data_IF_923472291271
#
_entry.id   IF_923472291271
#
_cell.length_a   1.000
_cell.length_b   1.000
_cell.length_c   1.000
_cell.angle_alpha   90.00
_cell.angle_beta   90.00
_cell.angle_gamma   90.00
#
_symmetry.space_group_name_H-M   'P 1'
#
loop_
_entity.id
_entity.type
_entity.pdbx_description
1 polymer ?
#
# COMPACT_ATOMS: atom_id res chain seq x y z
N UNK A 1 -10.58 -1.50 35.18
CA UNK A 1 -11.36 -0.32 34.71
C UNK A 1 -10.67 0.18 33.45
N UNK A 2 -11.74 0.78 32.92
CA UNK A 2 -11.52 0.58 31.44
C UNK A 2 -11.09 2.24 30.89
N UNK A 3 -10.25 2.39 29.96
CA UNK A 3 -9.96 4.02 29.62
C UNK A 3 -10.46 4.65 30.35
N UNK A 4 -10.73 4.92 32.03
CA UNK A 4 -10.59 6.06 32.58
C UNK A 4 -12.23 5.95 32.96
N UNK A 5 -12.73 5.85 32.32
CA UNK A 5 -14.39 5.76 32.59
C UNK A 5 -15.11 4.09 33.85
N UNK A 6 -14.24 4.10 34.52
CA UNK A 6 -14.12 3.15 35.25
C UNK A 6 -14.83 1.48 35.41
N UNK A 7 -15.45 0.72 35.96
CA UNK A 7 -15.76 -0.20 35.96
C UNK A 7 -17.14 -0.50 34.48
N UNK A 8 -17.05 -0.51 33.50
CA UNK A 8 -18.15 -0.12 32.22
C UNK A 8 -18.06 -1.39 30.95
N UNK A 9 -16.98 -2.19 31.56
CA UNK A 9 -16.59 -3.65 30.68
C UNK A 9 -16.77 -4.88 31.36
N UNK A 10 -17.73 -6.12 31.01
CA UNK A 10 -16.88 -7.34 32.00
C UNK A 10 -16.32 -7.98 31.51
N UNK A 11 -15.95 -8.27 32.88
CA UNK A 11 -14.34 -8.99 32.27
C UNK A 11 -13.89 -9.93 32.15
N UNK A 12 -13.48 -10.35 30.89
CA UNK A 12 -13.51 -11.77 29.72
C UNK A 12 -13.35 -12.83 30.84
N UNK A 13 -12.11 -13.40 31.36
CA UNK A 13 -11.97 -14.61 32.74
C UNK A 13 -13.23 -14.93 33.21
N UNK A 14 -13.61 -13.68 34.05
CA UNK A 14 -14.62 -14.41 34.68
C UNK A 14 -15.89 -14.54 34.31
N UNK A 15 -16.24 -14.15 33.38
CA UNK A 15 -17.53 -14.36 32.37
C UNK A 15 -17.11 -15.62 31.65
N UNK A 16 -15.87 -15.75 31.57
CA UNK A 16 -15.93 -17.32 31.33
C UNK A 16 -16.01 -18.27 32.23
N UNK A 17 -15.35 -18.48 33.17
CA UNK A 17 -15.70 -18.99 34.59
C UNK A 17 -17.87 -19.21 34.80
N UNK A 18 -18.19 -18.01 34.87
CA UNK A 18 -19.51 -18.48 34.77
C UNK A 18 -20.12 -19.30 33.54
N UNK A 19 -19.55 -18.59 32.62
CA UNK A 19 -20.44 -19.41 31.59
C UNK A 19 -20.15 -20.70 31.74
N UNK A 20 -18.83 -21.60 31.99
CA UNK A 20 -18.67 -22.59 32.41
C UNK A 20 -19.59 -23.50 33.88
N UNK A 21 -19.82 -22.63 34.40
CA UNK A 21 -20.57 -23.05 35.69
C UNK A 21 -21.66 -23.00 35.40
N UNK A 22 -22.58 -22.21 34.43
CA UNK A 22 -24.08 -22.24 34.32
C UNK A 22 -24.13 -23.72 32.92
N UNK A 23 -23.11 -24.24 32.35
CA UNK A 23 -23.22 -24.96 31.51
C UNK A 23 -23.06 -26.06 32.22
N UNK A 24 -22.05 -26.22 33.41
CA UNK A 24 -22.39 -27.44 34.29
C UNK A 24 -23.75 -27.79 34.86
N UNK A 25 -24.04 -26.15 34.91
CA UNK A 25 -25.37 -26.67 35.99
C UNK A 25 -26.78 -27.01 35.70
N UNK A 26 -26.85 -26.61 33.79
CA UNK A 26 -27.73 -26.87 33.34
C UNK A 26 -27.66 -28.40 32.86
N UNK A 27 -26.50 -29.11 32.81
CA UNK A 27 -26.02 -30.56 32.54
C UNK A 27 -26.21 -31.14 33.39
N UNK A 28 -26.41 -30.95 34.94
CA UNK A 28 -27.00 -31.36 35.75
C UNK A 28 -28.47 -31.41 36.37
N UNK A 29 -28.93 -30.00 35.84
CA UNK A 29 -30.67 -30.00 35.83
C UNK A 29 -30.66 -30.85 34.74
N UNK A 30 -30.55 -31.16 33.50
CA UNK A 30 -30.86 -32.26 32.26
C UNK A 30 -31.00 -33.45 32.73
N UNK A 31 -30.04 -34.00 33.77
CA UNK A 31 -29.62 -35.08 34.17
C UNK A 31 -30.92 -35.76 35.37
N UNK A 32 -30.97 -34.18 36.14
CA UNK A 32 -32.43 -34.48 37.40
C UNK A 32 -33.78 -34.84 36.05
N UNK A 33 -33.66 -33.63 35.34
CA UNK A 33 -35.22 -33.81 34.80
C UNK A 33 -35.64 -35.43 33.94
N UNK A 34 -34.58 -36.00 33.90
CA UNK A 34 -33.94 -37.49 32.93
C UNK A 34 -34.78 -38.39 33.79
N UNK A 35 -34.39 -38.18 35.19
CA UNK A 35 -34.53 -39.30 36.31
C UNK A 35 -35.96 -39.14 36.59
N UNK A 36 -36.40 -40.69 36.85
CA UNK A 36 -37.65 -41.17 37.21
C UNK A 36 -38.43 -40.32 38.53
N UNK A 37 -37.26 -40.63 39.43
CA UNK A 37 -37.75 -40.05 40.77
C UNK A 37 -37.69 -38.37 40.72
N UNK A 38 -37.63 -37.45 40.10
CA UNK A 38 -37.80 -36.41 40.58
C UNK A 38 -39.12 -35.49 40.84
N UNK A 39 -40.11 -36.29 40.80
CA UNK A 39 -41.78 -35.52 41.13
C UNK A 39 -42.14 -34.75 41.86
N UNK A 40 -41.36 -34.73 42.92
CA UNK A 40 -41.45 -33.80 44.27
C UNK A 40 -40.44 -32.34 43.77
N UNK A 41 -39.75 -32.56 43.02
CA UNK A 41 -38.80 -31.36 42.65
C UNK A 41 -38.50 -30.90 41.28
N UNK A 42 -39.30 -31.64 39.98
CA UNK A 42 -39.74 -31.24 38.83
C UNK A 42 -40.18 -29.74 38.82
N UNK A 43 -40.93 -29.31 39.38
CA UNK A 43 -41.40 -27.82 38.73
C UNK A 43 -40.49 -26.76 39.18
N UNK A 44 -39.28 -27.47 40.45
CA UNK A 44 -38.02 -26.60 40.45
C UNK A 44 -37.44 -26.18 39.93
N UNK A 45 -36.91 -27.41 39.55
CA UNK A 45 -35.94 -27.97 38.15
C UNK A 45 -36.14 -27.14 36.68
N UNK A 46 -37.39 -27.30 36.17
CA UNK A 46 -37.90 -26.56 35.38
C UNK A 46 -37.93 -25.01 35.28
N UNK A 47 -38.17 -24.55 36.49
CA UNK A 47 -37.92 -23.16 36.63
C UNK A 47 -36.35 -22.83 36.47
N UNK A 48 -35.59 -23.86 37.35
CA UNK A 48 -33.83 -23.26 37.32
C UNK A 48 -33.29 -23.59 35.78
N UNK A 49 -34.00 -24.68 35.04
CA UNK A 49 -33.58 -24.78 33.17
C UNK A 49 -33.55 -23.85 32.84
N UNK A 50 -35.30 -23.16 32.83
CA UNK A 50 -35.30 -21.75 32.53
C UNK A 50 -34.71 -20.79 32.14
N UNK A 51 -34.43 -20.30 34.02
CA UNK A 51 -33.33 -19.37 34.84
C UNK A 51 -31.86 -19.69 33.86
N UNK A 52 -31.54 -20.60 34.33
CA UNK A 52 -30.03 -20.60 33.57
C UNK A 52 -29.97 -20.57 31.96
N UNK A 53 -30.71 -20.89 31.26
CA UNK A 53 -30.81 -20.80 29.56
C UNK A 53 -31.21 -19.46 29.20
N UNK A 54 -32.09 -18.43 30.25
CA UNK A 54 -32.07 -16.99 30.28
C UNK A 54 -30.89 -16.09 30.34
N UNK A 55 -30.18 -16.96 31.25
CA UNK A 55 -28.87 -16.28 32.05
C UNK A 55 -27.82 -16.08 31.04
N UNK A 56 -27.80 -17.31 30.31
CA UNK A 56 -26.40 -17.67 29.53
C UNK A 56 -26.78 -17.19 27.94
N UNK A 57 -28.28 -16.97 27.72
CA UNK A 57 -28.66 -16.11 26.01
C UNK A 57 -28.35 -14.66 26.41
N UNK A 58 -28.78 -14.18 27.58
CA UNK A 58 -28.15 -13.14 28.26
C UNK A 58 -26.85 -12.47 28.31
N UNK A 59 -26.31 -13.03 28.96
CA UNK A 59 -24.80 -12.90 28.79
C UNK A 59 -24.16 -13.21 27.21
N UNK A 60 -24.69 -13.70 26.58
CA UNK A 60 -24.30 -14.00 25.18
C UNK A 60 -24.24 -12.70 24.88
N UNK A 61 -25.59 -12.42 24.25
CA UNK A 61 -26.53 -10.78 23.93
C UNK A 61 -25.87 -9.42 24.49
N UNK A 62 -25.31 -9.94 25.44
CA UNK A 62 -24.26 -8.43 26.49
C UNK A 62 -22.79 -8.84 25.84
N UNK A 63 -22.17 -9.78 25.83
CA UNK A 63 -20.64 -9.72 25.14
C UNK A 63 -20.78 -9.41 23.62
N UNK A 64 -22.28 -9.69 23.19
CA UNK A 64 -21.62 -9.29 21.71
C UNK A 64 -22.25 -7.72 21.41
N UNK A 65 -23.15 -7.20 22.09
CA UNK A 65 -23.06 -5.85 22.64
C UNK A 65 -21.80 -4.53 23.16
N UNK A 66 -21.04 -5.38 24.19
CA UNK A 66 -19.97 -4.78 24.29
C UNK A 66 -18.82 -4.69 23.51
N UNK A 67 -18.11 -6.35 22.74
CA UNK A 67 -17.48 -6.02 21.67
C UNK A 67 -18.03 -5.09 20.51
N UNK A 68 -19.20 -4.84 20.36
CA UNK A 68 -19.57 -3.61 18.98
C UNK A 68 -19.59 -2.23 19.94
N UNK A 69 -19.70 -2.10 21.40
CA UNK A 69 -19.87 -0.75 21.68
C UNK A 69 -18.43 -0.55 21.80
N UNK A 70 -17.07 -1.44 22.69
CA UNK A 70 -16.05 -1.22 22.44
C UNK A 70 -15.57 -0.45 21.09
N UNK A 71 -15.57 -1.07 19.89
CA UNK A 71 -15.17 -1.42 18.68
C UNK A 71 -15.62 0.41 18.34
N UNK A 72 -16.93 0.69 18.50
CA UNK A 72 -17.64 1.93 18.04
C UNK A 72 -16.97 3.30 18.82
N UNK A 73 -17.26 2.77 20.28
CA UNK A 73 -15.93 3.69 21.34
C UNK A 73 -14.94 4.08 21.04
N UNK A 74 -14.18 3.16 20.17
CA UNK A 74 -12.65 3.95 19.85
C UNK A 74 -12.69 4.96 18.47
N UNK A 75 -14.17 4.39 17.67
CA UNK A 75 -14.07 5.71 16.63
C UNK A 75 -14.31 6.87 17.12
N UNK A 76 -15.39 6.31 17.45
CA UNK A 76 -16.69 8.01 17.75
C UNK A 76 -16.01 8.77 19.32
N UNK A 77 -15.54 7.99 20.40
CA UNK A 77 -14.32 9.01 21.19
C UNK A 77 -13.45 9.70 21.08
N UNK A 78 -12.53 8.49 19.90
CA UNK A 78 -10.90 9.00 19.63
C UNK A 78 -10.99 10.13 18.75
N UNK A 79 -11.51 10.46 17.33
CA UNK A 79 -11.12 10.91 16.53
C UNK A 79 -12.74 11.97 16.09
N UNK A 80 -12.50 12.97 16.41
CA UNK A 80 -13.16 14.30 16.15
C UNK A 80 -13.80 14.53 14.48
N UNK A 81 -13.30 13.67 13.41
CA UNK A 81 -13.65 14.30 12.33
C UNK A 81 -14.68 13.20 11.76
N UNK A 82 -14.52 11.79 12.01
CA UNK A 82 -15.14 10.81 11.61
C UNK A 82 -16.61 11.18 12.02
N UNK A 83 -16.95 12.03 13.47
CA UNK A 83 -17.74 12.08 14.07
C UNK A 83 -18.61 13.34 13.41
N UNK A 84 -17.71 14.21 13.12
CA UNK A 84 -18.12 15.36 11.84
C UNK A 84 -19.09 14.94 10.79
N UNK A 85 -18.46 14.08 10.07
CA UNK A 85 -18.74 13.38 8.59
C UNK A 85 -19.83 12.10 8.71
N UNK A 86 -19.87 11.45 10.07
CA UNK A 86 -21.15 10.91 10.65
C UNK A 86 -21.94 11.57 11.59
N UNK A 87 -22.16 12.43 11.48
CA UNK A 87 -23.26 13.40 12.71
C UNK A 87 -24.19 12.64 13.51
N UNK A 88 -25.03 11.77 12.47
CA UNK A 88 -26.37 11.06 12.73
C UNK A 88 -26.03 10.19 14.09
N UNK A 89 -24.46 9.20 13.66
CA UNK A 89 -24.31 8.23 14.06
C UNK A 89 -23.42 8.53 14.91
N UNK A 90 -22.87 9.92 15.61
CA UNK A 90 -22.45 10.31 16.52
C UNK A 90 -23.41 10.40 18.16
N UNK A 91 -24.13 11.04 17.28
CA UNK A 91 -25.15 11.55 18.31
C UNK A 91 -26.10 9.87 18.62
N UNK A 92 -26.60 9.17 17.42
CA UNK A 92 -26.76 7.80 18.43
C UNK A 92 -25.70 7.03 18.78
N UNK A 93 -24.54 6.78 19.01
CA UNK A 93 -23.61 6.23 19.40
C UNK A 93 -23.52 7.22 21.21
N UNK A 94 -23.76 7.98 21.25
CA UNK A 94 -23.58 8.65 22.78
C UNK A 94 -25.13 8.62 23.27
N UNK A 95 -26.05 8.35 22.79
CA UNK A 95 -27.18 7.88 23.08
C UNK A 95 -26.78 6.40 23.13
N UNK A 96 -26.44 5.31 22.69
CA UNK A 96 -26.20 3.91 23.00
C UNK A 96 -25.54 4.02 24.60
N UNK A 97 -24.28 4.96 24.71
CA UNK A 97 -22.55 4.96 25.18
C UNK A 97 -23.68 5.16 27.10
N UNK A 98 -24.64 6.17 27.05
CA UNK A 98 -25.28 6.79 28.13
C UNK A 98 -25.96 5.09 28.06
N UNK A 99 -26.68 4.69 27.61
CA UNK A 99 -27.43 3.47 28.32
C UNK A 99 -26.41 1.99 28.54
N UNK A 100 -25.55 1.68 27.58
CA UNK A 100 -24.43 1.05 28.31
C UNK A 100 -23.99 1.28 29.19
N UNK A 101 -23.43 2.73 30.14
CA UNK A 101 -22.80 3.24 31.47
C UNK A 101 -24.21 2.90 32.26
N UNK A 102 -25.31 2.89 31.73
CA UNK A 102 -27.08 2.76 32.91
C UNK A 102 -26.43 1.27 32.99
N UNK A 103 -26.44 0.26 31.88
CA UNK A 103 -26.41 -1.41 32.23
C UNK A 103 -25.41 -1.82 33.12
N UNK A 104 -23.50 -0.64 32.96
CA UNK A 104 -23.03 -1.10 33.62
C UNK A 104 -22.80 -0.80 35.21
N UNK A 105 -23.68 -0.03 35.32
CA UNK A 105 -23.68 0.73 36.64
C UNK A 105 -24.88 -0.18 38.11
N UNK A 106 -25.97 -1.19 37.06
CA UNK A 106 -26.85 -1.69 37.36
C UNK A 106 -26.51 -2.74 37.68
N UNK A 107 -25.84 -3.50 37.21
CA UNK A 107 -24.91 -4.70 36.86
C UNK A 107 -23.49 -4.89 38.17
N UNK A 108 -23.04 -3.28 38.37
CA UNK A 108 -22.29 -3.31 39.79
C UNK A 108 -23.08 -3.83 40.71
N UNK A 109 -24.34 -2.53 40.74
CA UNK A 109 -24.94 -2.22 42.00
C UNK A 109 -26.26 -4.12 42.42
N UNK A 110 -25.88 -4.55 41.89
CA UNK A 110 -26.88 -6.37 41.51
C UNK A 110 -25.89 -7.16 41.08
N UNK A 111 -25.04 -7.65 42.21
CA UNK A 111 -24.28 -8.70 41.49
C UNK A 111 -24.59 -9.85 41.59
N UNK A 112 -25.93 -10.19 41.56
CA UNK A 112 -26.71 -11.55 41.42
C UNK A 112 -27.11 -11.90 40.26
N UNK A 113 -26.24 -12.33 39.21
CA UNK A 113 -26.41 -12.75 37.82
C UNK A 113 -27.81 -13.11 37.29
N UNK A 114 -28.49 -13.98 38.42
CA UNK A 114 -29.79 -14.64 38.02
C UNK A 114 -30.71 -13.42 38.25
N UNK A 115 -30.32 -12.77 39.63
CA UNK A 115 -31.36 -11.68 39.43
C UNK A 115 -31.46 -10.54 38.04
N UNK A 116 -30.39 -10.16 38.10
CA UNK A 116 -30.19 -9.26 36.85
C UNK A 116 -30.25 -9.42 35.81
N UNK A 117 -30.58 -11.04 34.51
CA UNK A 117 -31.10 -11.54 34.30
C UNK A 117 -32.15 -11.99 33.82
N UNK A 118 -33.11 -12.40 34.85
CA UNK A 118 -33.97 -13.09 35.43
C UNK A 118 -35.50 -12.50 35.65
N UNK A 119 -34.80 -11.81 36.43
CA UNK A 119 -36.30 -10.57 37.34
C UNK A 119 -35.85 -9.10 37.01
N UNK A 120 -35.25 -8.77 36.01
CA UNK A 120 -34.96 -7.15 35.65
C UNK A 120 -35.44 -7.37 34.15
N UNK A 121 -36.60 -6.53 33.99
CA UNK A 121 -36.68 -6.70 32.11
C UNK A 121 -35.97 -5.47 31.23
N UNK A 122 -34.66 -4.80 32.57
CA UNK A 122 -34.28 -3.83 32.01
C UNK A 122 -32.84 -4.30 30.92
N UNK A 123 -32.66 -5.41 31.16
CA UNK A 123 -31.58 -6.02 30.06
C UNK A 123 -31.75 -6.44 29.15
N UNK A 124 -33.33 -7.02 29.36
CA UNK A 124 -33.95 -7.56 28.47
C UNK A 124 -34.87 -7.26 27.36
N UNK A 125 -35.06 -5.88 27.90
CA UNK A 125 -35.39 -4.46 26.82
C UNK A 125 -34.45 -3.77 26.52
N UNK A 126 -33.31 -3.30 26.82
CA UNK A 126 -32.26 -2.46 26.12
C UNK A 126 -30.89 -3.48 25.71
N UNK A 127 -31.10 -4.53 25.93
CA UNK A 127 -29.28 -5.03 25.26
C UNK A 127 -30.31 -5.28 23.40
N UNK A 128 -31.26 -6.00 22.88
CA UNK A 128 -31.86 -5.58 21.59
C UNK A 128 -31.56 -5.08 21.40
N UNK A 129 -32.30 -3.79 21.92
CA UNK A 129 -32.28 -2.13 21.43
C UNK A 129 -30.77 -2.11 20.94
N UNK A 130 -29.85 -1.64 21.86
CA UNK A 130 -28.29 -1.51 21.92
C UNK A 130 -27.79 -2.10 21.07
N UNK A 131 -27.90 -3.14 20.72
CA UNK A 131 -27.55 -4.24 19.47
C UNK A 131 -27.68 -4.02 18.12
N UNK A 132 -29.32 -3.59 17.78
CA UNK A 132 -29.57 -3.14 16.61
C UNK A 132 -28.86 -1.75 16.08
N UNK A 133 -29.00 -1.05 17.51
CA UNK A 133 -28.91 0.14 17.05
C UNK A 133 -26.72 0.41 16.38
N UNK A 134 -26.27 -0.53 17.17
CA UNK A 134 -24.84 -0.56 16.95
C UNK A 134 -24.63 -1.23 15.66
N UNK A 135 -25.44 -2.05 15.32
CA UNK A 135 -25.20 -2.92 14.16
C UNK A 135 -25.35 -1.82 12.75
N UNK A 136 -26.51 -0.80 13.03
CA UNK A 136 -26.96 0.38 12.11
C UNK A 136 -25.91 1.17 11.79
N UNK A 137 -25.04 1.70 13.53
CA UNK A 137 -24.31 2.30 13.44
C UNK A 137 -22.60 1.51 12.33
N UNK A 138 -22.18 0.21 12.46
CA UNK A 138 -21.24 -0.44 11.94
C UNK A 138 -21.93 -0.52 10.31
N UNK A 139 -23.01 -0.49 10.35
CA UNK A 139 -23.56 -0.81 8.61
C UNK A 139 -23.12 0.83 7.71
N UNK A 140 -23.40 2.06 8.66
CA UNK A 140 -23.49 3.52 8.30
C UNK A 140 -21.63 3.65 8.16
N UNK A 141 -20.99 2.86 9.17
CA UNK A 141 -19.65 2.97 9.39
C UNK A 141 -19.02 2.22 7.75
N UNK A 142 -19.36 0.75 7.67
CA UNK A 142 -18.86 0.39 6.83
C UNK A 142 -19.11 0.75 4.60
N UNK A 143 -20.30 1.58 5.03
CA UNK A 143 -20.74 1.95 3.79
C UNK A 143 -20.26 3.88 3.67
N UNK A 144 -19.76 4.29 4.98
CA UNK A 144 -18.94 5.68 5.05
C UNK A 144 -16.70 4.92 4.35
N UNK A 145 -16.70 3.69 4.58
CA UNK A 145 -15.55 3.48 4.37
C UNK A 145 -15.30 3.18 2.79
N UNK A 146 -16.20 2.54 2.84
CA UNK A 146 -16.55 1.92 0.91
C UNK A 146 -16.65 3.55 0.12
N UNK A 147 -17.33 4.77 0.43
CA UNK A 147 -17.29 5.86 -0.25
C UNK A 147 -15.88 6.18 -0.57
N UNK A 148 -14.88 6.73 0.65
CA UNK A 148 -13.87 6.86 1.00
C UNK A 148 -12.87 6.19 -0.03
N UNK A 149 -13.08 4.33 -0.10
CA UNK A 149 -12.34 3.55 -0.68
C UNK A 149 -12.27 3.54 -2.38
N UNK A 150 -13.61 4.21 -2.80
CA UNK A 150 -14.44 4.81 -3.68
C UNK A 150 -13.67 6.05 -4.29
N UNK A 151 -13.24 7.22 -3.29
CA UNK A 151 -13.10 8.55 -3.98
C UNK A 151 -11.31 7.97 -3.62
N UNK A 152 -10.82 7.29 -3.61
CA UNK A 152 -9.39 7.15 -3.28
C UNK A 152 -9.08 5.65 -3.49
N UNK A 153 -8.92 4.99 -4.83
CA UNK A 153 -8.74 3.74 -5.05
C UNK A 153 -7.47 2.90 -4.23
N UNK A 154 -6.39 3.85 -3.54
CA UNK A 154 -5.38 2.96 -3.28
C UNK A 154 -5.82 2.59 -1.78
N UNK A 155 -6.79 3.04 -0.92
CA UNK A 155 -7.26 2.40 0.58
C UNK A 155 -7.77 1.34 -0.10
N UNK A 156 -8.46 0.11 -1.09
CA UNK A 156 -8.46 -0.73 -1.26
C UNK A 156 -7.79 -1.57 -0.54
N UNK A 157 -6.40 -1.65 -0.62
CA UNK A 157 -5.19 -2.42 0.07
C UNK A 157 -4.52 -1.75 1.27
N UNK A 158 -5.63 -0.86 1.68
CA UNK A 158 -5.40 0.05 3.76
C UNK A 158 -6.21 -1.08 4.37
N UNK A 159 -6.01 -1.72 5.60
CA UNK A 159 -7.16 -2.30 6.46
C UNK A 159 -8.21 -1.40 7.09
N UNK A 160 -9.05 -1.87 6.99
CA UNK A 160 -10.15 -1.13 7.77
C UNK A 160 -9.82 -0.15 8.87
N UNK A 161 -8.76 -0.40 9.70
CA UNK A 161 -8.08 0.19 11.00
C UNK A 161 -7.49 1.30 10.72
N UNK A 162 -6.68 1.31 9.84
CA UNK A 162 -5.71 1.93 9.33
C UNK A 162 -6.43 2.73 8.71
N UNK A 163 -7.38 2.65 7.52
CA UNK A 163 -8.55 3.64 7.04
C UNK A 163 -9.07 4.45 8.12
N UNK A 164 -9.70 3.99 9.20
CA UNK A 164 -9.98 4.89 10.50
C UNK A 164 -9.35 5.55 11.02
N UNK A 165 -7.70 5.33 10.80
CA UNK A 165 -6.57 6.28 11.79
C UNK A 165 -6.36 7.21 10.92
N UNK A 166 -6.45 6.66 9.53
CA UNK A 166 -6.50 8.10 8.18
C UNK A 166 -7.34 9.16 8.17
N UNK A 167 -8.57 8.44 8.20
CA UNK A 167 -9.63 9.29 8.44
C UNK A 167 -9.80 10.44 9.65
N UNK A 168 -9.95 9.80 11.01
CA UNK A 168 -10.11 10.04 12.39
C UNK A 168 -9.14 11.31 12.75
N UNK A 169 -8.05 11.34 11.59
CA UNK A 169 -6.87 12.75 12.15
C UNK A 169 -7.16 13.61 10.65
N UNK A 170 -7.52 13.39 9.84
CA UNK A 170 -8.11 13.86 8.40
C UNK A 170 -7.80 15.72 8.20
N UNK A 171 -8.23 16.18 9.29
CA UNK A 171 -7.80 17.75 9.24
C UNK A 171 -6.33 18.26 9.69
N UNK A 172 -5.39 17.23 10.55
CA UNK A 172 -4.17 17.63 10.42
C UNK A 172 -3.28 16.73 9.07
N UNK A 173 -2.81 17.57 8.71
CA UNK A 173 -1.87 16.89 7.08
C UNK A 173 -0.70 16.37 7.42
N UNK A 174 -0.06 16.18 8.49
CA UNK A 174 0.86 16.02 9.01
C UNK A 174 0.65 14.96 9.59
N UNK A 175 -0.43 14.23 10.05
CA UNK A 175 -0.64 13.07 10.49
C UNK A 175 -0.43 11.80 9.26
N UNK A 176 -0.91 11.98 8.00
CA UNK A 176 -0.71 10.84 7.11
C UNK A 176 0.40 10.03 6.92
N UNK A 177 2.11 10.51 7.39
CA UNK A 177 3.04 10.55 7.24
C UNK A 177 3.30 8.84 7.76
N UNK A 178 3.02 8.10 8.71
CA UNK A 178 3.19 7.02 8.68
C UNK A 178 2.01 5.83 8.11
N UNK A 179 1.10 6.34 7.45
CA UNK A 179 0.37 5.52 6.19
C UNK A 179 0.58 5.80 4.82
N UNK A 180 1.61 6.95 4.40
CA UNK A 180 2.16 7.28 3.17
C UNK A 180 2.66 5.88 2.57
N UNK A 181 3.52 5.18 3.20
CA UNK A 181 4.34 3.86 2.15
C UNK A 181 2.98 2.49 2.05
N UNK A 182 2.01 2.95 2.59
CA UNK A 182 0.48 2.11 2.50
C UNK A 182 -0.24 2.75 1.32
N UNK A 183 0.07 4.02 0.91
CA UNK A 183 -0.76 4.17 -0.43
C UNK A 183 0.13 4.70 -1.44
N UNK A 184 1.36 4.54 -1.17
CA UNK A 184 2.72 5.15 -2.19
C UNK A 184 3.39 4.14 -2.37
N UNK A 185 4.36 3.71 -3.65
CA UNK A 185 5.33 2.98 -3.60
C UNK A 185 6.11 3.01 -2.57
N UNK A 186 6.80 4.74 -2.81
CA UNK A 186 8.18 4.54 -1.79
C UNK A 186 8.07 6.57 -1.20
N UNK A 187 7.15 7.30 -1.16
CA UNK A 187 6.74 8.12 -0.60
C UNK A 187 6.81 7.92 1.22
N UNK A 188 7.90 8.27 1.83
CA UNK A 188 8.47 7.79 2.96
C UNK A 188 7.86 9.33 3.91
N UNK A 189 8.42 10.55 3.58
CA UNK A 189 8.10 12.07 4.14
C UNK A 189 7.34 12.41 3.10
N UNK A 190 6.69 13.94 3.56
CA UNK A 190 6.58 14.96 3.02
C UNK A 190 6.49 16.43 3.93
N UNK A 191 7.68 17.31 2.91
CA UNK A 191 8.05 18.63 3.32
C UNK A 191 7.07 19.62 3.34
N UNK A 192 6.53 19.72 4.69
CA UNK A 192 5.56 21.29 4.45
C UNK A 192 6.23 22.49 4.58
N UNK A 193 5.96 23.55 3.87
CA UNK A 193 6.30 24.97 4.00
C UNK A 193 5.99 25.73 5.39
N UNK A 194 6.40 26.10 5.99
CA UNK A 194 6.89 26.53 7.18
C UNK A 194 7.08 28.63 7.16
N UNK A 195 6.24 28.61 6.02
CA UNK A 195 7.08 30.29 5.76
C UNK A 195 5.32 30.80 5.84
N UNK A 196 4.31 29.77 5.76
CA UNK A 196 2.97 30.76 5.44
C UNK A 196 2.37 30.54 7.18
N UNK A 197 1.05 31.10 7.58
CA UNK A 197 0.86 31.07 8.61
C UNK A 197 -0.26 29.78 9.15
N UNK A 198 -0.36 28.37 8.25
CA UNK A 198 -0.74 27.31 8.34
C UNK A 198 0.49 26.27 7.87
N UNK A 199 0.99 25.71 8.23
CA UNK A 199 1.95 23.93 7.45
C UNK A 199 0.61 23.46 6.27
N UNK A 200 0.45 23.72 5.69
CA UNK A 200 -0.61 23.69 4.83
C UNK A 200 -0.12 23.02 3.28
N UNK A 201 0.82 23.64 2.97
CA UNK A 201 1.66 23.32 1.41
C UNK A 201 2.32 22.58 1.38
N UNK A 202 2.44 21.54 0.97
CA UNK A 202 3.24 20.42 0.44
C UNK A 202 4.55 20.78 -0.67
N UNK A 203 5.80 20.79 -0.10
CA UNK A 203 6.58 21.17 -1.33
C UNK A 203 7.75 20.34 -1.77
N UNK A 204 7.77 18.73 -0.77
CA UNK A 204 9.00 17.71 -1.42
C UNK A 204 8.28 16.77 -0.73
N UNK A 205 8.72 15.44 -1.47
CA UNK A 205 8.17 14.28 -1.29
C UNK A 205 9.64 13.81 -0.98
N UNK A 206 9.75 12.80 0.10
CA UNK A 206 10.89 12.22 0.37
C UNK A 206 10.65 10.37 0.68
N UNK A 207 12.22 9.69 0.11
CA UNK A 207 11.85 8.39 -0.37
C UNK A 207 12.38 7.82 0.71
N UNK A 208 12.24 6.46 1.64
CA UNK A 208 13.06 5.62 2.31
C UNK A 208 14.52 6.12 2.72
N UNK A 209 15.24 5.59 1.10
CA UNK A 209 16.55 6.08 1.43
C UNK A 209 16.74 7.48 1.18
N UNK A 210 16.26 8.50 2.03
CA UNK A 210 16.21 9.49 2.07
C UNK A 210 16.42 10.78 0.43
N UNK A 211 16.47 10.49 -0.28
CA UNK A 211 16.23 11.60 -1.35
C UNK A 211 14.62 11.84 -1.70
N UNK A 212 15.40 13.27 -1.82
CA UNK A 212 14.01 14.69 -2.06
C UNK A 212 13.50 14.88 -2.79
N UNK A 213 12.71 15.02 -3.71
CA UNK A 213 12.31 15.81 -4.60
C UNK A 213 11.42 16.83 -4.73
N UNK A 214 11.77 17.76 -5.10
CA UNK A 214 10.44 19.40 -4.97
C UNK A 214 9.36 18.90 -6.31
N UNK A 215 8.59 19.74 -5.23
CA UNK A 215 6.84 19.06 -6.63
C UNK A 215 7.10 20.54 -7.33
N UNK A 216 7.03 20.42 -8.56
CA UNK A 216 6.70 21.09 -9.72
C UNK A 216 6.28 22.14 -9.27
N UNK A 217 4.88 22.33 -8.62
CA UNK A 217 4.16 22.85 -7.87
C UNK A 217 3.32 22.66 -6.42
N UNK A 218 3.56 23.37 -6.01
CA UNK A 218 3.49 23.31 -3.95
C UNK A 218 1.74 22.38 -4.01
N UNK A 219 1.74 21.36 -3.59
CA UNK A 219 0.39 20.70 -3.16
C UNK A 219 -0.43 21.33 -1.45
N UNK A 220 -1.48 21.79 -1.75
CA UNK A 220 -2.30 22.00 -1.12
C UNK A 220 -3.21 20.70 0.01
N UNK A 221 -2.96 20.66 1.20
CA UNK A 221 -3.22 19.43 2.47
C UNK A 221 -4.75 20.55 2.80
N UNK A 222 -5.99 20.60 1.52
CA UNK A 222 -7.02 20.75 2.14
C UNK A 222 -7.44 20.14 3.67
N UNK A 223 -8.43 20.63 3.87
CA UNK A 223 -9.32 19.58 5.27
C UNK A 223 -10.17 18.56 4.73
N UNK A 224 -10.03 18.43 3.76
CA UNK A 224 -10.80 16.88 3.19
C UNK A 224 -9.59 15.86 3.09
N UNK A 225 -9.60 14.80 3.39
CA UNK A 225 -8.30 14.09 2.58
C UNK A 225 -8.41 13.44 1.58
N UNK A 226 -9.57 12.89 1.20
CA UNK A 226 -9.63 11.90 -0.40
C UNK A 226 -9.03 12.90 -1.43
N UNK A 227 -9.73 14.84 -1.64
CA UNK A 227 -9.45 15.48 -3.10
C UNK A 227 -7.96 15.50 -2.38
N UNK A 228 -7.14 15.91 -1.35
CA UNK A 228 -5.95 16.55 -0.82
C UNK A 228 -5.02 15.08 -1.80
N UNK A 229 -5.58 13.57 -1.03
CA UNK A 229 -4.31 12.93 -1.50
C UNK A 229 -4.82 12.24 -2.93
N UNK A 230 -5.32 12.70 -4.05
CA UNK A 230 -5.88 12.12 -5.17
C UNK A 230 -4.87 13.69 -5.63
N UNK A 231 -5.03 14.99 -5.10
CA UNK A 231 -4.17 16.17 -5.74
C UNK A 231 -2.39 15.75 -5.65
N UNK A 232 -2.31 15.13 -4.82
CA UNK A 232 -1.02 14.63 -4.35
C UNK A 232 0.05 13.91 -4.94
N UNK A 233 -0.90 12.45 -5.66
CA UNK A 233 -0.76 11.62 -6.52
C UNK A 233 -0.43 12.38 -7.92
N UNK A 234 -1.44 12.97 -8.39
CA UNK A 234 -1.52 13.74 -9.64
C UNK A 234 -0.06 14.52 -10.11
N UNK A 235 -0.09 15.32 -8.43
CA UNK A 235 1.11 16.23 -8.58
C UNK A 235 2.78 15.87 -8.68
N UNK A 236 2.48 14.40 -7.82
CA UNK A 236 3.87 13.39 -8.53
C UNK A 236 3.88 13.33 -9.17
N UNK A 237 3.24 12.23 -9.93
CA UNK A 237 3.45 12.18 -11.57
C UNK A 237 4.10 13.09 -12.30
N UNK A 238 3.20 14.56 -12.35
CA UNK A 238 3.38 15.51 -13.06
C UNK A 238 4.87 15.46 -13.00
N UNK A 239 5.67 15.80 -11.40
CA UNK A 239 6.75 16.24 -11.12
C UNK A 239 7.67 15.28 -11.80
N UNK A 240 7.25 14.32 -11.49
CA UNK A 240 8.34 12.82 -12.08
C UNK A 240 8.45 13.13 -13.42
N UNK A 241 6.85 13.32 -14.50
CA UNK A 241 7.41 13.76 -15.88
C UNK A 241 7.78 14.97 -16.39
N UNK A 242 7.82 16.05 -15.55
CA UNK A 242 8.32 17.15 -16.14
C UNK A 242 9.97 16.97 -15.84
N UNK A 243 10.46 16.72 -14.89
CA UNK A 243 11.36 16.23 -14.40
C UNK A 243 12.05 15.08 -15.58
N UNK A 244 11.49 14.31 -15.57
CA UNK A 244 12.08 13.20 -16.85
C UNK A 244 12.30 13.81 -18.65
N UNK A 245 11.31 15.30 -18.27
CA UNK A 245 11.19 15.48 -19.76
C UNK A 245 12.67 16.85 -19.68
N UNK A 246 12.91 17.12 -18.80
CA UNK A 246 14.16 18.15 -18.22
C UNK A 246 15.19 17.15 -18.66
N UNK A 247 15.57 15.54 -17.86
CA UNK A 247 16.31 14.67 -18.11
C UNK A 247 16.33 14.39 -19.89
N UNK A 248 15.61 14.46 -20.64
CA UNK A 248 15.51 14.29 -21.64
C UNK A 248 16.30 15.49 -22.96
N UNK A 249 16.07 16.97 -22.25
CA UNK A 249 16.44 17.49 -22.99
C UNK A 249 17.62 17.93 -22.94
N UNK A 250 18.53 17.67 -21.84
CA UNK A 250 19.90 17.35 -21.38
C UNK A 250 20.46 16.36 -21.38
N UNK A 251 20.07 15.14 -22.10
CA UNK A 251 20.73 14.30 -22.54
C UNK A 251 21.80 14.35 -23.21
N UNK A 252 21.71 15.17 -24.35
CA UNK A 252 22.92 15.90 -25.34
C UNK A 252 23.92 16.32 -25.20
N UNK A 253 23.74 17.39 -23.54
CA UNK A 253 24.76 18.22 -23.33
C UNK A 253 25.51 17.11 -22.13
N UNK A 254 25.00 16.38 -21.62
CA UNK A 254 25.85 15.35 -20.64
C UNK A 254 26.03 13.57 -21.16
N UNK A 255 25.19 13.24 -22.03
CA UNK A 255 25.72 12.08 -22.22
C UNK A 255 25.68 11.52 -23.56
N UNK A 256 26.20 12.98 -24.34
CA UNK A 256 26.58 12.89 -25.90
C UNK A 256 27.79 12.35 -25.86
N UNK A 257 28.63 12.88 -25.05
CA UNK A 257 30.11 13.01 -24.88
C UNK A 257 30.85 12.32 -23.82
N UNK A 258 30.70 11.27 -23.37
CA UNK A 258 30.52 10.92 -21.54
C UNK A 258 31.80 10.89 -21.01
N UNK A 259 31.62 12.26 -20.48
CA UNK A 259 33.49 12.41 -19.50
C UNK A 259 32.97 12.54 -18.24
N UNK A 260 33.74 12.55 -17.30
CA UNK A 260 33.76 12.05 -15.68
C UNK A 260 32.88 13.21 -15.20
N UNK A 261 33.15 14.39 -15.53
CA UNK A 261 32.02 15.67 -15.09
C UNK A 261 30.71 15.58 -15.65
N UNK A 262 30.85 15.24 -16.55
CA UNK A 262 28.95 15.61 -17.20
C UNK A 262 28.42 14.45 -16.93
N UNK A 263 29.33 13.27 -16.78
CA UNK A 263 28.32 11.87 -15.89
C UNK A 263 27.71 12.07 -14.41
N UNK A 264 29.14 12.90 -13.59
CA UNK A 264 28.26 12.92 -12.02
C UNK A 264 27.62 14.24 -12.11
N UNK A 265 27.82 15.55 -13.39
CA UNK A 265 26.69 15.95 -13.12
C UNK A 265 25.73 15.70 -13.38
N UNK A 266 25.46 15.05 -14.59
CA UNK A 266 23.98 14.55 -14.38
C UNK A 266 23.33 13.36 -13.50
N UNK A 267 24.10 12.75 -13.02
CA UNK A 267 23.94 12.16 -11.88
C UNK A 267 23.50 12.62 -10.52
N UNK A 268 24.16 13.82 -10.01
CA UNK A 268 23.67 14.67 -9.46
C UNK A 268 22.25 15.36 -9.66
N UNK A 269 22.31 16.20 -10.52
CA UNK A 269 21.16 16.51 -11.27
C UNK A 269 19.90 16.02 -10.88
N UNK A 270 19.67 14.72 -11.50
CA UNK A 270 18.44 14.13 -11.15
C UNK A 270 18.16 12.90 -10.43
N UNK A 271 16.80 12.87 -9.79
CA UNK A 271 16.64 11.83 -8.78
C UNK A 271 16.95 10.39 -9.56
N UNK A 272 17.17 9.28 -8.79
CA UNK A 272 17.96 8.09 -8.97
C UNK A 272 16.99 7.36 -10.28
N UNK A 273 15.96 7.39 -9.96
CA UNK A 273 14.87 6.77 -10.77
C UNK A 273 14.94 7.47 -12.40
N UNK A 274 14.80 8.73 -12.53
CA UNK A 274 15.14 9.92 -13.45
C UNK A 274 16.41 9.68 -14.13
N UNK A 275 17.78 9.38 -13.81
CA UNK A 275 18.93 9.56 -13.78
C UNK A 275 18.93 7.79 -14.32
N UNK A 276 18.57 6.70 -13.64
CA UNK A 276 18.61 5.37 -14.74
C UNK A 276 17.62 5.69 -15.97
N UNK A 277 16.47 6.05 -16.16
CA UNK A 277 15.48 6.32 -17.20
C UNK A 277 16.74 6.84 -18.17
N UNK A 278 17.17 8.09 -18.08
CA UNK A 278 17.86 8.63 -19.12
C UNK A 278 19.07 8.07 -19.48
N UNK A 279 19.98 7.09 -18.86
CA UNK A 279 20.85 5.95 -19.27
C UNK A 279 20.25 5.01 -20.14
N UNK A 280 18.88 4.27 -19.73
CA UNK A 280 18.09 3.58 -20.84
C UNK A 280 17.58 3.88 -22.10
N UNK A 281 17.09 5.49 -21.90
CA UNK A 281 16.54 5.58 -23.45
C UNK A 281 17.63 6.40 -24.13
N UNK A 282 18.70 6.64 -23.52
CA UNK A 282 20.03 7.36 -24.48
C UNK A 282 20.99 6.02 -24.67
N UNK A 283 20.59 4.41 -24.25
CA UNK A 283 20.84 3.51 -24.65
C UNK A 283 19.85 2.84 -25.99
N UNK A 284 18.80 2.92 -25.39
CA UNK A 284 18.15 2.49 -26.40
C UNK A 284 18.06 3.34 -27.59
N UNK A 285 17.95 4.54 -27.89
CA UNK A 285 18.08 5.76 -29.13
C UNK A 285 19.99 5.21 -29.86
N UNK A 286 21.00 5.41 -29.01
CA UNK A 286 22.19 4.92 -29.49
C UNK A 286 22.40 3.31 -30.44
N UNK A 287 21.70 2.55 -29.46
CA UNK A 287 21.69 0.90 -30.21
C UNK A 287 20.50 0.66 -31.51
N UNK A 288 19.72 2.00 -31.32
CA UNK A 288 18.62 1.89 -32.51
C UNK A 288 19.32 2.41 -33.48
N UNK A 289 19.96 3.63 -33.68
CA UNK A 289 20.66 4.50 -34.37
C UNK A 289 21.97 2.93 -35.06
N UNK A 290 22.80 2.55 -34.11
CA UNK A 290 23.94 1.58 -34.77
C UNK A 290 23.18 0.46 -35.56
N UNK A 291 21.79 0.15 -35.36
CA UNK A 291 21.54 -0.76 -36.00
C UNK A 291 20.86 -0.72 -37.34
N UNK A 292 20.11 0.61 -37.25
CA UNK A 292 19.54 1.30 -38.82
C UNK A 292 20.75 1.41 -39.64
N UNK A 293 21.66 1.88 -39.17
CA UNK A 293 22.94 2.67 -39.90
C UNK A 293 23.98 1.39 -40.11
N UNK A 294 23.70 0.38 -39.57
CA UNK A 294 24.76 -0.91 -39.84
C UNK A 294 25.47 -1.02 -41.51
N UNK A 295 24.64 -0.26 -42.14
CA UNK A 295 25.00 -1.30 -43.54
C UNK A 295 25.81 -0.33 -44.08
N UNK A 296 25.41 1.10 -43.70
CA UNK A 296 25.92 2.71 -44.43
C UNK A 296 27.23 3.05 -43.86
N UNK A 297 27.25 2.93 -42.34
CA UNK A 297 28.45 3.15 -41.57
C UNK A 297 29.25 2.27 -41.07
N UNK A 298 29.99 1.43 -41.37
CA UNK A 298 30.70 0.60 -40.90
C UNK A 298 31.43 0.66 -39.43
N UNK A 299 31.42 -0.05 -38.55
CA UNK A 299 32.12 0.52 -37.56
C UNK A 299 31.00 1.46 -36.47
N UNK A 300 30.12 1.89 -36.79
CA UNK A 300 29.32 2.61 -36.10
C UNK A 300 28.82 1.89 -34.67
N UNK A 301 28.50 0.24 -34.33
CA UNK A 301 28.00 -0.24 -33.59
C UNK A 301 29.90 -0.57 -32.52
N UNK A 302 30.78 -1.15 -33.23
CA UNK A 302 32.04 -0.74 -32.64
C UNK A 302 32.18 0.50 -31.25
N UNK A 303 31.80 1.87 -32.03
CA UNK A 303 32.12 3.33 -31.45
C UNK A 303 31.04 2.91 -30.35
N UNK A 304 29.57 2.83 -30.52
CA UNK A 304 28.39 2.58 -29.92
C UNK A 304 28.78 1.67 -28.63
N UNK A 305 29.83 0.77 -28.72
CA UNK A 305 29.92 0.22 -27.85
C UNK A 305 30.85 0.52 -26.71
N UNK A 306 32.09 1.54 -27.31
CA UNK A 306 32.87 2.22 -26.58
C UNK A 306 32.06 2.88 -25.95
N UNK A 307 31.74 3.76 -26.43
CA UNK A 307 30.46 4.87 -25.44
C UNK A 307 29.94 4.18 -24.38
N UNK A 308 29.02 3.05 -24.48
CA UNK A 308 28.26 2.14 -22.95
C UNK A 308 29.54 1.86 -22.55
N UNK A 309 30.85 1.22 -23.22
CA UNK A 309 31.74 0.89 -22.11
C UNK A 309 32.72 2.13 -21.08
N UNK A 310 32.77 2.87 -21.82
CA UNK A 310 33.19 4.45 -21.25
C UNK A 310 32.17 4.84 -20.20
N UNK A 311 31.15 4.46 -20.33
CA UNK A 311 30.05 5.18 -19.21
C UNK A 311 30.22 3.89 -18.54
N UNK A 312 30.61 2.47 -18.26
CA UNK A 312 30.40 1.65 -17.52
C UNK A 312 31.80 1.69 -16.38
N UNK A 313 32.68 1.89 -17.34
CA UNK A 313 33.86 2.19 -16.40
C UNK A 313 34.33 3.55 -16.26
N UNK A 314 33.56 4.29 -16.12
CA UNK A 314 33.15 5.74 -15.52
C UNK A 314 32.29 5.49 -14.29
N UNK A 315 31.23 4.88 -14.21
CA UNK A 315 30.23 4.48 -13.11
C UNK A 315 31.16 3.59 -12.21
N UNK A 316 31.71 2.45 -12.89
CA UNK A 316 32.92 1.90 -11.72
C UNK A 316 34.18 2.54 -11.00
N UNK A 317 34.34 3.73 -11.33
CA UNK A 317 35.41 4.52 -11.28
C UNK A 317 34.53 5.19 -10.22
N UNK A 318 33.51 6.08 -10.19
CA UNK A 318 32.94 6.97 -8.93
C UNK A 318 32.77 5.68 -7.64
N UNK A 319 32.29 4.62 -7.88
CA UNK A 319 32.29 3.88 -6.56
C UNK A 319 33.65 3.50 -5.98
N UNK A 320 34.64 4.07 -6.32
CA UNK A 320 36.20 3.86 -5.90
C UNK A 320 36.11 5.54 -4.38
N UNK A 321 35.66 6.13 -4.80
CA UNK A 321 35.52 7.74 -3.95
C UNK A 321 34.47 6.80 -2.86
N UNK A 322 34.83 7.59 -1.66
CA UNK A 322 33.43 7.53 -0.40
C UNK A 322 32.25 8.61 -0.40
N UNK A 323 31.50 7.77 -0.94
CA UNK A 323 29.86 8.23 -1.51
C UNK A 323 28.95 8.15 -0.15
N UNK A 324 27.93 9.02 0.00
CA UNK A 324 26.90 8.67 1.11
C UNK A 324 26.01 7.59 0.53
N UNK A 325 25.75 7.11 1.38
CA UNK A 325 24.92 5.51 1.20
C UNK A 325 23.78 5.62 -0.10
N UNK A 326 23.49 6.65 -0.27
CA UNK A 326 22.03 7.26 -1.32
C UNK A 326 22.80 7.57 -2.88
N UNK A 327 24.04 8.34 -2.47
CA UNK A 327 24.25 7.84 -3.50
C UNK A 327 25.06 6.61 -3.99
N UNK A 328 25.69 6.13 -3.71
CA UNK A 328 26.34 4.48 -3.55
C UNK A 328 25.17 3.54 -3.75
N UNK A 329 24.21 3.83 -3.53
CA UNK A 329 23.36 2.65 -4.25
C UNK A 329 22.98 3.19 -5.26
N UNK A 330 22.65 4.64 -5.27
CA UNK A 330 22.25 5.36 -6.62
C UNK A 330 23.25 4.53 -7.78
N UNK A 331 23.84 4.98 -7.77
CA UNK A 331 25.85 4.51 -8.86
C UNK A 331 25.48 3.10 -8.72
N UNK A 332 25.37 1.88 -7.78
CA UNK A 332 25.07 0.56 -8.01
C UNK A 332 24.06 0.35 -9.17
N UNK A 333 23.19 0.68 -8.92
CA UNK A 333 21.51 0.49 -9.33
C UNK A 333 21.95 1.16 -10.83
N UNK A 334 22.95 2.34 -11.23
CA UNK A 334 22.84 2.18 -12.82
C UNK A 334 24.25 1.53 -13.31
N UNK A 335 24.70 1.41 -13.01
CA UNK A 335 25.83 -0.52 -12.62
C UNK A 335 24.99 -1.61 -13.58
N UNK A 336 24.23 -1.88 -12.37
CA UNK A 336 23.48 -3.08 -12.71
C UNK A 336 23.02 -3.07 -13.80
N UNK A 337 22.01 -2.16 -14.22
CA UNK A 337 21.38 -2.16 -15.39
C UNK A 337 22.11 -1.89 -16.22
N UNK A 338 23.25 -1.05 -16.43
CA UNK A 338 23.58 -0.76 -17.29
C UNK A 338 25.05 -1.98 -17.76
N UNK A 339 25.15 -3.41 -16.94
CA UNK A 339 26.16 -4.04 -17.34
C UNK A 339 25.25 -5.26 -18.30
N UNK A 340 23.78 -5.17 -18.12
CA UNK A 340 23.11 -5.95 -18.52
C UNK A 340 22.81 -5.33 -20.11
N UNK A 341 22.96 -3.92 -20.03
CA UNK A 341 22.61 -3.17 -21.34
C UNK A 341 24.02 -3.32 -22.49
N UNK A 342 25.16 -3.45 -21.50
CA UNK A 342 26.40 -3.89 -22.37
C UNK A 342 26.42 -5.28 -22.98
N UNK A 343 25.91 -5.75 -22.26
CA UNK A 343 26.13 -7.33 -22.43
C UNK A 343 25.15 -7.58 -23.72
N UNK A 344 23.97 -7.30 -23.97
CA UNK A 344 22.78 -7.54 -24.35
C UNK A 344 23.15 -6.79 -26.01
N UNK A 345 23.84 -5.29 -25.99
CA UNK A 345 24.50 -4.72 -26.88
C UNK A 345 25.53 -5.99 -27.67
N UNK A 346 26.47 -6.26 -26.89
CA UNK A 346 27.65 -7.28 -26.90
C UNK A 346 26.99 -8.53 -28.02
N UNK A 347 25.73 -9.35 -27.60
CA UNK A 347 25.30 -9.90 -28.54
C UNK A 347 25.10 -9.76 -29.49
N UNK A 348 24.37 -8.41 -29.70
CA UNK A 348 23.60 -7.91 -31.28
C UNK A 348 24.84 -7.77 -31.93
N UNK A 349 26.39 -7.49 -31.29
CA UNK A 349 27.41 -6.81 -32.13
C UNK A 349 27.67 -8.46 -32.56
N UNK A 350 27.37 -9.78 -31.66
CA UNK A 350 28.20 -11.42 -32.53
C UNK A 350 27.31 -11.29 -33.64
N UNK A 351 26.08 -10.80 -34.01
CA UNK A 351 24.83 -11.08 -34.58
C UNK A 351 24.73 -9.95 -35.87
N UNK A 352 25.76 -9.02 -36.13
CA UNK A 352 25.67 -7.96 -37.10
C UNK A 352 25.79 -8.37 -38.42
N UNK A 353 26.07 -9.93 -38.58
CA UNK A 353 26.45 -10.32 -39.92
C UNK A 353 24.66 -10.67 -40.66
N UNK A 354 23.88 -10.90 -39.26
CA UNK A 354 22.31 -11.65 -39.60
C UNK A 354 21.13 -10.81 -39.54
N UNK A 355 21.60 -9.38 -38.65
CA UNK A 355 20.92 -8.19 -38.46
C UNK A 355 20.92 -7.49 -39.42
N UNK A 356 19.45 -7.06 -39.83
CA UNK A 356 19.39 -5.91 -40.82
C UNK A 356 18.83 -4.74 -40.49
N UNK A 357 18.40 -4.44 -39.46
CA UNK A 357 17.69 -3.61 -38.70
C UNK A 357 17.40 -3.43 -37.21
N UNK A 358 17.07 -1.93 -36.90
CA UNK A 358 16.07 -2.77 -35.47
C UNK A 358 14.84 -3.15 -35.63
N UNK A 359 14.15 -3.81 -36.62
CA UNK A 359 12.73 -4.82 -36.66
C UNK A 359 13.52 -6.01 -36.69
N UNK A 360 14.76 -6.19 -36.30
CA UNK A 360 15.05 -7.49 -35.89
C UNK A 360 14.82 -8.31 -34.35
N UNK A 361 14.13 -9.31 -34.45
CA UNK A 361 13.92 -9.99 -33.14
C UNK A 361 14.82 -10.04 -32.01
N UNK A 362 15.98 -10.27 -32.40
CA UNK A 362 17.17 -10.05 -30.89
C UNK A 362 17.49 -9.08 -30.91
N UNK A 363 16.99 -7.73 -31.19
CA UNK A 363 16.56 -6.72 -30.88
C UNK A 363 15.31 -5.96 -29.91
N UNK A 364 13.95 -6.76 -30.25
CA UNK A 364 12.72 -6.64 -30.83
C UNK A 364 13.24 -7.04 -29.03
N UNK A 365 13.42 -8.23 -28.66
CA UNK A 365 13.00 -8.91 -27.48
C UNK A 365 13.75 -7.96 -26.01
N UNK A 366 14.35 -7.28 -26.06
CA UNK A 366 14.54 -6.32 -25.59
C UNK A 366 13.80 -5.36 -24.81
N UNK A 367 14.32 -4.43 -23.29
CA UNK A 367 13.18 -4.07 -23.19
C UNK A 367 13.84 -2.73 -23.04
N UNK A 368 13.14 -1.98 -24.33
CA UNK A 368 13.83 -0.51 -24.54
C UNK A 368 12.42 0.26 -24.22
N UNK A 369 13.24 1.86 -24.08
CA UNK A 369 12.48 3.19 -23.21
C UNK A 369 12.50 4.23 -24.26
N UNK A 370 11.44 4.94 -24.62
CA UNK A 370 11.59 6.14 -25.32
C UNK A 370 10.80 7.30 -24.68
N UNK A 371 11.22 7.95 -25.13
CA UNK A 371 10.35 9.40 -24.94
C UNK A 371 9.22 9.55 -26.18
N UNK A 372 8.17 9.77 -26.38
CA UNK A 372 7.57 10.50 -27.61
C UNK A 372 7.44 11.45 -27.03
N UNK A 373 8.11 12.66 -27.56
CA UNK A 373 7.98 14.03 -27.73
C UNK A 373 6.79 14.75 -27.79
N UNK A 374 5.93 14.26 -29.09
CA UNK A 374 4.71 14.76 -29.42
C UNK A 374 3.37 14.08 -28.63
N UNK A 375 3.56 13.16 -27.70
CA UNK A 375 2.78 12.78 -26.33
C UNK A 375 3.00 13.42 -25.62
N UNK A 376 4.19 13.82 -25.47
CA UNK A 376 5.34 14.19 -24.01
C UNK A 376 4.96 13.11 -23.05
N UNK A 377 5.53 11.69 -23.60
CA UNK A 377 5.46 10.86 -23.08
C UNK A 377 6.65 9.94 -22.77
N UNK A 378 6.47 8.93 -21.66
CA UNK A 378 7.70 7.91 -21.78
C UNK A 378 7.44 6.52 -22.51
N UNK A 379 7.12 5.64 -23.07
CA UNK A 379 6.89 4.40 -22.92
C UNK A 379 7.80 3.31 -23.44
N UNK A 380 7.24 2.21 -22.32
CA UNK A 380 8.38 1.09 -22.69
C UNK A 380 8.29 0.35 -23.39
N UNK A 381 8.65 -0.67 -24.20
CA UNK A 381 8.74 -1.66 -25.43
C UNK A 381 9.34 -2.68 -24.89
N UNK A 382 8.55 -3.86 -25.44
CA UNK A 382 9.31 -5.14 -25.47
C UNK A 382 8.57 -5.79 -26.01
N UNK A 383 9.43 -6.43 -27.33
CA UNK A 383 8.67 -6.96 -28.32
C UNK A 383 8.12 -5.90 -29.33
N UNK A 384 6.55 -6.51 -29.43
CA UNK A 384 5.39 -5.25 -30.10
C UNK A 384 4.74 -4.90 -28.99
N UNK A 385 4.51 -5.21 -27.66
CA UNK A 385 3.80 -4.42 -26.64
C UNK A 385 4.11 -3.54 -25.69
N UNK A 386 3.64 -2.63 -26.07
CA UNK A 386 3.88 -1.21 -25.25
C UNK A 386 3.09 -1.04 -24.12
N UNK A 387 3.87 -0.51 -23.08
CA UNK A 387 3.07 0.30 -21.94
C UNK A 387 3.81 1.59 -21.84
N UNK A 388 2.52 2.86 -21.67
CA UNK A 388 2.88 3.75 -20.70
C UNK A 388 4.03 3.32 -19.11
N UNK A 389 5.12 4.94 -19.29
CA UNK A 389 5.48 4.99 -17.92
C UNK A 389 4.15 5.60 -17.23
N UNK A 390 4.28 5.05 -15.70
CA UNK A 390 3.03 5.72 -15.04
C UNK A 390 3.42 6.61 -13.90
N UNK A 391 4.82 7.17 -14.12
CA UNK A 391 5.39 7.98 -13.38
C UNK A 391 5.33 8.08 -11.44
N UNK A 392 4.93 6.81 -11.05
CA UNK A 392 4.81 6.79 -10.32
C UNK A 392 6.62 7.17 -9.05
N UNK A 393 6.86 7.77 -8.21
CA UNK A 393 7.84 7.92 -7.35
C UNK A 393 8.10 6.46 -6.65
N UNK A 394 9.47 6.18 -7.30
CA UNK A 394 9.71 4.63 -6.59
C UNK A 394 11.08 5.25 -6.19
N UNK A 395 11.52 6.47 -5.73
CA UNK A 395 13.19 6.47 -4.27
C UNK A 395 14.20 6.10 -5.22
N UNK A 396 14.97 5.52 -4.51
CA UNK A 396 16.38 4.84 -5.41
C UNK A 396 16.06 3.19 -4.69
N UNK A 397 15.60 2.89 -5.10
CA UNK A 397 15.37 1.26 -4.49
C UNK A 397 16.38 0.23 -5.50
N UNK A 398 16.91 -0.39 -4.72
CA UNK A 398 17.57 -1.57 -5.37
C UNK A 398 17.16 -2.58 -6.67
N UNK A 399 18.13 -2.55 -7.81
CA UNK A 399 17.45 -3.37 -9.04
C UNK A 399 18.26 -4.27 -9.24
N UNK A 400 17.45 -5.33 -8.95
CA UNK A 400 17.49 -6.78 -9.19
C UNK A 400 18.37 -6.94 -10.43
N UNK A 401 19.45 -8.21 -10.50
CA UNK A 401 20.26 -8.02 -11.88
C UNK A 401 19.52 -9.23 -12.60
N UNK A 402 19.54 -8.49 -13.96
CA UNK A 402 18.70 -8.92 -15.15
C UNK A 402 19.62 -10.35 -15.95
N UNK A 403 18.92 -10.99 -15.57
CA UNK A 403 19.62 -12.32 -16.63
C UNK A 403 19.02 -12.77 -17.43
N UNK A 404 19.28 -13.77 -18.14
CA UNK A 404 18.94 -14.34 -19.61
C UNK A 404 17.08 -15.23 -19.14
N UNK A 405 17.20 -15.77 -18.13
CA UNK A 405 15.73 -15.78 -17.70
C UNK A 405 14.53 -14.99 -17.07
N UNK A 406 15.50 -13.31 -16.75
CA UNK A 406 14.62 -12.62 -15.89
C UNK A 406 14.14 -11.81 -17.64
N UNK A 407 14.86 -11.79 -18.36
CA UNK A 407 14.37 -11.31 -19.86
C UNK A 407 13.18 -12.09 -20.25
N UNK A 408 13.66 -13.22 -20.03
CA UNK A 408 12.06 -14.06 -20.44
C UNK A 408 11.01 -14.44 -20.16
N UNK A 409 11.21 -13.64 -18.68
CA UNK A 409 9.49 -13.37 -18.03
C UNK A 409 9.58 -12.45 -17.86
N UNK A 410 10.12 -11.43 -18.37
CA UNK A 410 9.42 -10.51 -18.57
C UNK A 410 8.72 -9.84 -20.35
N UNK A 411 9.41 -10.68 -21.35
CA UNK A 411 8.59 -10.95 -22.40
C UNK A 411 6.95 -11.92 -21.81
N UNK A 412 7.44 -12.49 -21.37
CA UNK A 412 6.29 -13.21 -21.57
C UNK A 412 5.24 -12.96 -20.38
N UNK A 413 5.43 -11.68 -19.59
CA UNK A 413 4.80 -11.32 -18.63
C UNK A 413 3.93 -9.73 -19.47
N UNK A 414 5.07 -9.57 -20.47
CA UNK A 414 4.43 -8.35 -21.39
C UNK A 414 3.46 -8.70 -22.33
N UNK A 415 3.88 -9.88 -23.02
CA UNK A 415 2.50 -10.58 -23.97
C UNK A 415 1.46 -11.07 -23.32
N UNK A 416 1.48 -11.39 -22.38
CA UNK A 416 0.20 -12.07 -21.76
C UNK A 416 -0.59 -10.70 -21.02
N UNK A 417 -0.10 -9.23 -20.61
CA UNK A 417 -0.67 -8.29 -20.04
C UNK A 417 -0.82 -7.53 -21.28
N UNK A 418 -0.35 -7.52 -22.16
CA UNK A 418 -1.05 -7.14 -23.43
C UNK A 418 -1.98 -7.52 -23.85
N UNK A 419 -2.38 -9.13 -23.68
CA UNK A 419 -3.39 -9.67 -24.02
C UNK A 419 -4.54 -9.35 -22.90
N UNK A 420 -4.14 -8.52 -21.94
CA UNK A 420 -5.27 -8.59 -21.09
C UNK A 420 -5.20 -9.90 -20.06
N UNK A 421 -4.27 -10.62 -20.31
CA UNK A 421 -3.99 -11.59 -18.95
C UNK A 421 -3.24 -11.44 -17.95
N UNK A 422 -3.00 -12.52 -17.13
CA UNK A 422 -2.12 -12.31 -16.04
C UNK A 422 -1.07 -12.70 -16.25
N UNK A 423 -0.10 -12.57 -15.55
CA UNK A 423 1.29 -13.15 -16.14
C UNK A 423 1.61 -14.35 -15.12
N UNK A 424 2.14 -15.57 -14.70
CA UNK A 424 2.19 -16.26 -13.44
C UNK A 424 3.97 -17.31 -13.98
N UNK A 425 4.34 -16.43 -13.20
CA UNK A 425 6.00 -17.12 -13.19
C UNK A 425 5.73 -18.32 -12.32
N UNK A 426 6.31 -19.70 -12.93
CA UNK A 426 6.11 -20.84 -12.03
C UNK A 426 7.11 -21.37 -11.82
N UNK A 427 7.82 -21.88 -10.55
CA UNK A 427 9.19 -22.01 -10.06
C UNK A 427 8.87 -22.27 -9.00
N UNK A 428 10.31 -22.53 -8.14
CA UNK A 428 10.62 -23.13 -6.85
C UNK A 428 10.38 -22.30 -6.06
N UNK A 429 10.11 -22.26 -4.33
CA UNK A 429 10.33 -21.08 -3.52
C UNK A 429 11.90 -20.43 -3.90
N UNK A 430 11.54 -19.33 -3.13
CA UNK A 430 13.07 -18.45 -3.36
C UNK A 430 13.92 -18.20 -4.53
N UNK A 431 13.74 -18.68 -5.72
CA UNK A 431 14.07 -18.37 -7.17
C UNK A 431 13.32 -16.88 -7.98
N UNK A 432 13.26 -15.70 -6.91
CA UNK A 432 13.08 -14.31 -7.33
C UNK A 432 12.20 -14.79 -8.32
N UNK A 433 10.72 -15.57 -8.10
CA UNK A 433 9.45 -14.86 -9.36
C UNK A 433 8.88 -13.87 -8.51
N UNK A 434 8.41 -13.26 -7.60
CA UNK A 434 7.91 -11.94 -6.88
C UNK A 434 8.55 -10.95 -7.33
N UNK A 435 10.08 -11.22 -7.03
CA UNK A 435 11.03 -9.84 -7.35
C UNK A 435 11.27 -9.89 -9.08
N UNK A 436 11.45 -10.88 -9.70
CA UNK A 436 11.34 -10.06 -10.66
C UNK A 436 9.75 -9.40 -11.36
N UNK A 437 8.89 -9.85 -10.70
CA UNK A 437 7.70 -9.43 -11.53
C UNK A 437 7.27 -7.87 -10.96
N UNK A 438 8.00 -7.72 -9.74
CA UNK A 438 8.41 -6.48 -8.43
C UNK A 438 9.17 -5.33 -9.68
N UNK A 439 10.18 -6.13 -10.21
CA UNK A 439 11.26 -5.56 -11.02
C UNK A 439 10.92 -4.62 -12.10
N UNK A 440 10.28 -5.86 -12.80
CA UNK A 440 9.29 -5.24 -13.77
C UNK A 440 8.00 -4.06 -13.59
N UNK A 441 7.46 -4.15 -13.15
CA UNK A 441 6.18 -3.38 -12.41
C UNK A 441 7.13 -2.01 -12.02
N UNK A 442 8.31 -1.85 -11.83
CA UNK A 442 9.26 -0.60 -11.25
C UNK A 442 9.71 -0.16 -12.41
N UNK A 443 9.91 -1.20 -13.60
CA UNK A 443 10.32 -0.40 -15.37
C UNK A 443 9.36 0.29 -15.17
N UNK A 444 8.00 -0.16 -15.36
CA UNK A 444 6.79 0.51 -16.14
C UNK A 444 6.80 2.40 -15.16
N UNK A 445 7.26 2.12 -13.65
CA UNK A 445 6.73 3.42 -13.18
C UNK A 445 5.69 3.38 -12.43
N UNK A 446 5.41 2.07 -12.19
CA UNK A 446 3.97 1.51 -11.45
C UNK A 446 3.72 1.42 -10.05
N UNK A 447 2.81 1.87 -9.27
CA UNK A 447 2.82 1.72 -8.35
C UNK A 447 2.21 -0.12 -8.20
N UNK A 448 3.02 -1.06 -7.43
CA UNK A 448 3.10 -2.34 -7.52
C UNK A 448 3.02 -2.93 -6.17
N UNK A 449 1.76 -3.74 -5.75
CA UNK A 449 1.48 -4.39 -5.04
C UNK A 449 1.72 -5.68 -4.51
N UNK A 450 2.28 -6.51 -3.59
CA UNK A 450 2.16 -7.93 -3.50
C UNK A 450 1.23 -8.00 -2.48
N UNK A 451 0.56 -8.86 -2.87
CA UNK A 451 -0.93 -9.81 -1.62
C UNK A 451 -0.05 -10.99 -1.80
N UNK A 452 0.20 -12.06 -0.52
CA UNK A 452 0.71 -13.24 -0.17
C UNK A 452 -0.72 -14.05 -0.35
N UNK A 453 -0.70 -14.91 -0.80
CA UNK A 453 -2.20 -15.99 -0.95
C UNK A 453 -1.60 -17.14 -0.02
N UNK A 454 -0.32 -17.46 0.69
CA UNK A 454 -0.45 -18.89 1.13
C UNK A 454 -1.34 -19.07 2.79
N UNK A 455 -2.16 -17.71 3.23
CA UNK A 455 -2.87 -17.69 4.16
C UNK A 455 -4.87 -17.40 3.18
#
# INVERSE_FOLDING_TARGET
>A
TFKNRGEVVLQPDKISELITDIEDGQLVLTALLGNRNNGAFRKEIQLWVVRLATVQERIEEWLQVQHLWIYMEAIFSGSGDIGRELPTEQKRFANIDRQWIKIMKAARDNPNVIRLCCMDDMLANLLPHLQSYLEMCQKSLAGYLEAKRTGFPRFYFVSDAQLLEIMGQGSDPASIRPHLLSITANVATLTFDSTGPTDTEVTSMGSVEGEQVLFSQPVKAEAKIVPWLNQLLEEMQRTMKDVMRSMVSDIPAYLQEIQPHTLEAFIARYPAQVALMGIQIMWTHDSELSLNRLRVEKGLMALTFKKFKTLLDLLVAMTRADLPALERTKIENLITIHIHQLDAFAALMKLQKRIRNALDFDWLKQTRFYWKTEDDNCIMQITDVQFDYCFEYLGCNERLVVTDLTDRIYISCAQAMGMHYGGAPSGPAGTGKTETTKDMGRACGRYFITINCSD
#
